data_IF_730674834893
#
_entry.id   IF_730674834893
#
_cell.length_a   1.000
_cell.length_b   1.000
_cell.length_c   1.000
_cell.angle_alpha   90.00
_cell.angle_beta   90.00
_cell.angle_gamma   90.00
#
_symmetry.space_group_name_H-M   'P 1'
#
loop_
_entity.id
_entity.type
_entity.pdbx_description
1 polymer ?
#
# COMPACT_ATOMS: atom_id res chain seq x y z
N UNK A 1 21.90 -33.64 -62.11
CA UNK A 1 21.41 -34.43 -61.49
C UNK A 1 22.06 -34.66 -59.88
N UNK A 2 21.47 -34.08 -58.80
CA UNK A 2 19.96 -34.53 -58.10
C UNK A 2 19.58 -33.91 -57.26
N UNK A 3 18.14 -34.40 -57.67
CA UNK A 3 16.91 -33.67 -56.37
C UNK A 3 17.34 -34.62 -55.16
N UNK A 4 16.98 -33.82 -53.87
CA UNK A 4 16.73 -34.57 -52.56
C UNK A 4 15.53 -34.29 -52.22
N UNK A 5 14.56 -34.52 -51.80
CA UNK A 5 13.36 -34.55 -50.87
C UNK A 5 13.38 -34.87 -49.13
N UNK A 6 13.08 -34.58 -48.50
CA UNK A 6 13.26 -34.67 -46.99
C UNK A 6 11.71 -34.75 -46.54
N UNK A 7 11.38 -35.57 -46.29
CA UNK A 7 10.37 -36.42 -45.23
C UNK A 7 10.32 -35.92 -43.94
N UNK A 8 9.57 -35.16 -42.89
CA UNK A 8 9.28 -34.87 -42.11
C UNK A 8 8.35 -35.64 -41.27
N UNK A 9 8.89 -36.10 -39.92
CA UNK A 9 8.20 -36.99 -39.22
C UNK A 9 7.72 -36.22 -37.64
N UNK A 10 6.21 -36.59 -37.46
CA UNK A 10 5.65 -36.37 -36.52
C UNK A 10 6.01 -36.24 -34.88
N UNK A 11 7.01 -36.36 -34.55
CA UNK A 11 7.55 -36.90 -33.32
C UNK A 11 8.65 -35.61 -32.53
N UNK A 12 8.39 -34.44 -33.11
CA UNK A 12 9.02 -32.90 -32.39
C UNK A 12 7.65 -32.07 -32.04
N UNK A 13 6.80 -32.73 -31.24
CA UNK A 13 5.48 -31.84 -30.84
C UNK A 13 5.93 -30.76 -29.54
N UNK A 14 7.68 -31.26 -28.72
CA UNK A 14 7.70 -30.44 -27.29
C UNK A 14 8.58 -29.16 -27.62
N UNK A 15 8.37 -28.93 -28.67
CA UNK A 15 9.80 -27.80 -28.72
C UNK A 15 9.37 -26.38 -29.52
N UNK A 16 7.89 -26.02 -29.33
CA UNK A 16 7.45 -24.87 -29.94
C UNK A 16 6.76 -24.32 -28.87
N UNK A 17 6.68 -24.96 -27.79
CA UNK A 17 5.40 -24.05 -26.30
C UNK A 17 6.66 -23.24 -25.46
N UNK A 18 7.70 -22.84 -25.45
CA UNK A 18 8.69 -22.08 -24.82
C UNK A 18 9.59 -20.87 -25.42
N UNK A 19 8.52 -20.20 -26.24
CA UNK A 19 9.59 -19.35 -27.07
C UNK A 19 9.03 -18.00 -27.76
N UNK A 20 7.01 -17.80 -26.87
CA UNK A 20 6.05 -17.20 -26.93
C UNK A 20 6.08 -16.62 -25.82
N UNK A 21 6.44 -16.88 -24.17
CA UNK A 21 6.66 -16.15 -23.35
C UNK A 21 7.91 -15.14 -23.16
N UNK A 22 8.13 -14.29 -24.03
CA UNK A 22 9.28 -13.08 -24.20
C UNK A 22 8.18 -11.73 -24.67
N UNK A 23 6.94 -12.36 -24.82
CA UNK A 23 6.45 -10.96 -24.95
C UNK A 23 5.07 -10.36 -24.11
N UNK A 24 6.04 -10.48 -22.64
CA UNK A 24 5.71 -10.02 -21.32
C UNK A 24 6.08 -8.67 -21.29
N UNK A 25 7.09 -7.84 -22.15
CA UNK A 25 7.69 -7.04 -22.41
C UNK A 25 7.28 -5.75 -22.69
N UNK A 26 6.56 -5.66 -23.94
CA UNK A 26 6.16 -4.38 -24.35
C UNK A 26 4.90 -3.70 -24.41
N UNK A 27 3.99 -4.56 -23.29
CA UNK A 27 2.41 -3.68 -23.46
C UNK A 27 2.56 -2.83 -22.35
N UNK A 28 3.65 -2.29 -22.08
CA UNK A 28 3.84 -1.02 -21.45
C UNK A 28 3.17 0.19 -21.80
N UNK A 29 2.64 0.20 -23.11
CA UNK A 29 2.46 1.04 -24.18
C UNK A 29 0.86 1.58 -24.47
N UNK A 30 -0.49 1.25 -23.26
CA UNK A 30 -1.65 1.36 -23.40
C UNK A 30 -1.93 2.26 -22.12
N UNK A 31 -0.83 2.81 -21.74
CA UNK A 31 -1.51 4.03 -20.83
C UNK A 31 -2.06 5.17 -21.45
N UNK A 32 -3.72 5.12 -21.24
CA UNK A 32 -4.31 6.62 -21.69
C UNK A 32 -4.99 6.01 -22.72
N UNK A 33 -6.82 5.76 -22.72
CA UNK A 33 -7.69 6.22 -23.58
C UNK A 33 -8.82 5.69 -22.72
N UNK A 34 -9.43 6.79 -22.65
CA UNK A 34 -10.93 6.36 -22.14
C UNK A 34 -11.18 5.79 -20.84
N UNK A 35 -11.75 6.56 -19.72
CA UNK A 35 -13.14 7.16 -19.32
C UNK A 35 -13.70 5.86 -18.76
N UNK A 36 -13.54 5.88 -17.57
CA UNK A 36 -13.84 5.31 -15.70
C UNK A 36 -13.79 5.78 -14.63
N UNK A 37 -13.25 7.06 -14.86
CA UNK A 37 -13.31 7.76 -13.17
C UNK A 37 -14.41 7.21 -12.28
N UNK A 38 -14.77 5.86 -12.27
CA UNK A 38 -15.79 5.05 -11.27
C UNK A 38 -14.87 5.79 -9.98
N UNK A 39 -15.21 6.42 -8.78
CA UNK A 39 -14.82 6.42 -7.62
C UNK A 39 -15.13 5.15 -7.09
N UNK A 40 -14.09 3.93 -7.19
CA UNK A 40 -13.74 2.86 -6.40
C UNK A 40 -13.74 3.60 -4.95
N UNK A 41 -14.97 3.77 -4.33
CA UNK A 41 -14.92 3.63 -2.84
C UNK A 41 -13.42 2.45 -2.94
N UNK A 42 -12.77 2.73 -2.05
CA UNK A 42 -11.55 1.48 -1.99
C UNK A 42 -12.07 0.54 -0.82
N UNK A 43 -12.30 -0.75 -1.49
CA UNK A 43 -12.73 -1.82 -0.60
C UNK A 43 -11.52 -1.69 0.44
N UNK A 44 -11.48 -1.40 1.21
CA UNK A 44 -10.36 -1.26 2.21
C UNK A 44 -9.60 -2.46 2.49
N UNK A 45 -8.54 -2.64 2.31
CA UNK A 45 -7.63 -3.89 2.41
C UNK A 45 -8.21 -4.50 3.97
N UNK A 46 -8.28 -5.55 4.28
CA UNK A 46 -8.50 -5.87 5.72
C UNK A 46 -7.43 -5.42 6.56
N UNK A 47 -7.52 -4.69 7.77
CA UNK A 47 -6.72 -4.28 8.54
C UNK A 47 -6.06 -5.37 9.27
N UNK A 48 -6.94 -6.36 9.41
CA UNK A 48 -6.05 -7.61 9.77
C UNK A 48 -4.81 -8.63 9.12
N UNK A 49 -4.17 -9.35 10.00
CA UNK A 49 -3.18 -10.10 9.55
C UNK A 49 -1.62 -9.34 8.85
N UNK A 50 -1.59 -8.34 9.12
CA UNK A 50 -0.25 -7.43 9.10
C UNK A 50 0.57 -7.47 9.92
N UNK A 51 1.84 -8.61 9.55
CA UNK A 51 1.98 -8.85 10.74
C UNK A 51 3.87 -8.47 10.50
N UNK A 52 4.22 -8.40 9.14
CA UNK A 52 5.65 -8.16 8.68
C UNK A 52 5.96 -6.49 8.14
N UNK A 53 7.08 -6.70 7.76
CA UNK A 53 7.27 -5.20 7.08
C UNK A 53 6.78 -5.23 5.70
N UNK A 54 6.55 -6.35 4.95
CA UNK A 54 6.53 -6.62 3.58
C UNK A 54 4.57 -6.10 3.49
N UNK A 55 3.94 -6.99 4.82
CA UNK A 55 2.57 -6.83 5.09
C UNK A 55 1.92 -5.53 5.16
N UNK A 56 3.08 -4.76 6.04
CA UNK A 56 2.70 -2.90 5.98
C UNK A 56 3.08 -2.29 4.90
N UNK A 57 4.10 -2.72 4.51
CA UNK A 57 3.84 -1.86 3.05
C UNK A 57 3.29 -2.16 2.11
N UNK A 58 2.56 -3.42 1.99
CA UNK A 58 1.33 -4.05 0.80
C UNK A 58 0.03 -3.26 1.99
N UNK A 59 -0.07 -3.39 3.04
CA UNK A 59 -1.45 -2.41 3.53
C UNK A 59 -1.41 -1.07 2.94
N UNK A 60 -0.32 -0.03 2.51
CA UNK A 60 -0.04 1.19 2.65
C UNK A 60 0.15 1.72 1.07
N UNK A 61 0.27 0.27 0.11
CA UNK A 61 0.32 0.33 -1.33
C UNK A 61 -1.08 -0.02 -1.76
N UNK A 62 -2.21 -0.82 -0.74
CA UNK A 62 -3.38 -0.70 -1.30
C UNK A 62 -4.19 0.47 -1.13
N UNK A 63 -3.83 1.90 -0.39
CA UNK A 63 -4.05 2.99 -0.33
C UNK A 63 -3.54 3.92 -1.84
N UNK A 64 -2.54 3.32 -2.67
CA UNK A 64 -1.80 3.79 -3.69
C UNK A 64 -0.42 4.59 -2.99
N UNK A 65 -0.10 4.13 -1.53
CA UNK A 65 1.24 5.11 -1.35
C UNK A 65 2.66 4.19 -2.18
N UNK A 66 3.41 4.49 -2.13
CA UNK A 66 4.63 4.36 -2.19
C UNK A 66 5.67 4.71 -1.36
N UNK A 67 6.37 3.90 -0.37
CA UNK A 67 7.01 3.94 0.63
C UNK A 67 8.27 3.51 0.59
N UNK A 68 9.07 3.94 1.58
CA UNK A 68 10.27 3.72 1.69
C UNK A 68 10.06 1.87 2.38
N UNK A 69 11.56 1.36 1.98
CA UNK A 69 11.67 -0.45 1.93
C UNK A 69 11.49 -0.83 3.62
N UNK A 70 12.00 0.60 4.25
CA UNK A 70 11.60 -0.08 6.34
C UNK A 70 11.00 1.04 6.47
N UNK A 71 10.77 0.55 7.95
CA UNK A 71 10.08 2.31 8.47
C UNK A 71 11.50 3.14 9.35
N UNK A 72 11.43 4.66 8.54
CA UNK A 72 12.36 4.90 9.82
C UNK A 72 11.86 5.43 10.34
N UNK A 73 10.97 4.92 11.49
CA UNK A 73 11.10 4.87 12.80
C UNK A 73 9.87 3.90 13.55
N UNK A 74 10.42 3.36 14.42
CA UNK A 74 9.09 2.28 14.98
C UNK A 74 9.38 2.83 16.71
N UNK A 75 8.06 3.27 16.92
CA UNK A 75 7.59 3.43 18.19
C UNK A 75 6.97 2.38 19.19
N UNK A 76 6.91 2.09 20.23
CA UNK A 76 5.82 1.68 20.71
C UNK A 76 5.20 2.49 22.13
N UNK A 77 3.89 2.60 21.92
CA UNK A 77 3.16 3.61 22.90
C UNK A 77 2.22 2.42 23.19
N UNK A 78 1.65 3.58 24.51
CA UNK A 78 0.42 3.20 25.09
C UNK A 78 -0.96 3.75 24.87
N UNK A 79 -1.84 3.53 24.72
CA UNK A 79 -3.22 4.04 23.87
C UNK A 79 -3.55 4.67 25.43
N UNK A 80 -3.78 5.85 25.95
CA UNK A 80 -4.39 6.32 27.13
C UNK A 80 -5.46 5.61 27.74
N UNK A 81 -5.64 5.12 28.72
CA UNK A 81 -7.07 4.63 29.33
C UNK A 81 -7.79 5.81 29.71
N UNK A 82 -7.74 6.76 29.01
CA UNK A 82 -8.60 8.11 28.81
C UNK A 82 -8.74 8.64 28.06
N UNK A 83 -9.62 9.30 26.98
CA UNK A 83 -9.29 10.40 25.84
C UNK A 83 -10.01 11.43 26.73
N UNK A 84 -8.59 12.53 26.53
CA UNK A 84 -9.15 14.16 26.87
C UNK A 84 -9.38 14.87 25.80
N UNK A 85 -10.24 16.25 25.68
CA UNK A 85 -10.64 16.81 24.11
C UNK A 85 -9.45 16.75 23.60
N UNK A 86 -7.95 16.94 23.93
CA UNK A 86 -6.66 17.14 23.17
C UNK A 86 -7.04 16.26 22.04
N UNK A 87 -7.47 14.64 21.95
CA UNK A 87 -7.54 13.90 21.61
C UNK A 87 -8.73 13.62 20.25
N UNK A 88 -9.99 14.89 20.29
CA UNK A 88 -10.96 14.95 19.51
C UNK A 88 -10.63 14.81 18.35
N UNK A 89 -9.95 15.60 17.98
CA UNK A 89 -9.80 15.72 16.16
C UNK A 89 -8.55 14.06 15.71
N UNK A 90 -8.39 13.99 16.41
CA UNK A 90 -7.82 12.99 16.01
C UNK A 90 -8.24 11.26 16.25
N UNK A 91 -9.18 11.37 17.06
CA UNK A 91 -10.06 9.84 17.60
C UNK A 91 -11.03 10.36 15.98
N UNK A 92 -11.66 11.40 15.89
CA UNK A 92 -12.70 12.10 14.67
C UNK A 92 -11.88 11.64 13.13
N UNK A 93 -10.29 12.14 13.17
CA UNK A 93 -9.74 11.51 11.87
C UNK A 93 -9.87 10.11 11.61
N UNK A 94 -9.46 8.82 12.81
CA UNK A 94 -9.01 7.60 12.76
C UNK A 94 -10.69 6.88 12.68
N UNK A 95 -11.42 7.62 13.19
CA UNK A 95 -13.07 6.87 12.95
C UNK A 95 -13.60 7.01 11.62
N UNK A 96 -13.39 8.08 11.12
CA UNK A 96 -13.49 8.27 9.60
C UNK A 96 -12.88 7.48 8.66
N UNK A 97 -11.80 6.96 8.57
CA UNK A 97 -11.18 5.99 7.84
C UNK A 97 -11.52 4.06 8.81
N UNK A 98 -13.00 4.17 9.85
CA UNK A 98 -13.31 2.71 9.88
C UNK A 98 -12.10 2.21 11.24
N UNK A 99 -11.34 3.37 11.73
CA UNK A 99 -10.81 2.98 13.43
C UNK A 99 -11.56 3.04 14.56
N UNK A 100 -11.60 2.51 15.38
CA UNK A 100 -12.10 3.04 16.57
C UNK A 100 -10.99 2.85 17.93
N UNK A 101 -10.13 3.62 18.13
CA UNK A 101 -9.11 3.22 19.05
C UNK A 101 -9.86 3.40 20.28
N UNK A 102 -10.75 3.63 20.86
CA UNK A 102 -11.32 3.18 21.89
C UNK A 102 -11.58 1.40 22.36
N UNK A 103 -11.51 0.94 21.76
CA UNK A 103 -11.16 -0.72 21.73
C UNK A 103 -9.77 -1.28 22.29
N UNK A 104 -8.82 -0.02 22.01
CA UNK A 104 -8.07 -0.24 22.77
C UNK A 104 -7.29 0.53 24.12
N UNK A 105 -7.56 1.04 24.45
CA UNK A 105 -7.66 1.93 25.82
C UNK A 105 -7.10 1.01 26.73
N UNK A 106 -5.67 1.48 27.26
CA UNK A 106 -4.83 1.07 27.99
C UNK A 106 -4.21 -0.36 27.43
N UNK A 107 -3.91 -0.39 25.92
CA UNK A 107 -3.21 -1.83 25.08
C UNK A 107 -1.71 -1.09 24.52
N UNK A 108 -1.12 -1.70 24.46
CA UNK A 108 0.68 -1.36 24.03
C UNK A 108 0.22 -1.91 22.76
N UNK A 109 0.52 -0.71 21.72
CA UNK A 109 0.72 -0.90 20.39
C UNK A 109 2.05 -0.34 19.99
N UNK A 110 2.19 -0.52 18.50
CA UNK A 110 3.53 -0.02 17.76
C UNK A 110 3.09 0.96 16.56
N UNK A 111 3.66 2.23 16.70
CA UNK A 111 3.44 2.68 15.44
C UNK A 111 4.80 2.43 14.70
N UNK A 112 4.50 2.51 13.34
CA UNK A 112 5.52 2.57 12.27
C UNK A 112 5.74 3.53 11.17
N UNK A 113 6.42 4.35 11.32
CA UNK A 113 6.16 4.84 10.06
C UNK A 113 7.51 5.36 8.80
N UNK A 114 6.79 5.28 7.92
CA UNK A 114 7.48 5.33 6.64
C UNK A 114 7.60 6.26 5.97
N UNK A 115 8.62 6.74 4.90
CA UNK A 115 8.37 8.16 4.33
C UNK A 115 7.90 7.70 2.88
N UNK A 116 7.03 8.25 2.65
CA UNK A 116 6.18 8.45 0.86
C UNK A 116 6.80 9.21 0.21
N UNK A 117 7.10 8.95 -0.96
CA UNK A 117 8.08 8.50 -2.06
C UNK A 117 6.83 9.36 -3.34
N UNK A 118 5.96 9.26 -3.43
CA UNK A 118 4.73 9.67 -4.56
C UNK A 118 3.61 10.46 -3.97
N UNK A 119 4.00 11.06 -2.74
CA UNK A 119 2.98 12.22 -2.64
C UNK A 119 2.56 12.94 -3.43
N UNK A 120 1.48 13.45 -4.48
CA UNK A 120 0.61 13.81 -5.17
C UNK A 120 1.32 15.48 -5.38
N UNK A 121 1.53 16.22 -4.64
CA UNK A 121 2.29 17.74 -4.79
C UNK A 121 3.38 17.43 -5.34
N UNK A 122 4.17 16.44 -4.87
CA UNK A 122 5.40 16.42 -5.42
C UNK A 122 6.61 17.01 -3.91
N UNK A 123 6.10 17.32 -2.82
CA UNK A 123 7.08 17.46 -1.76
C UNK A 123 7.60 16.06 -1.07
N UNK A 124 8.36 16.66 -0.50
CA UNK A 124 9.60 15.45 0.07
C UNK A 124 9.34 15.70 1.45
N UNK A 125 9.85 14.26 2.29
CA UNK A 125 9.48 14.21 3.61
C UNK A 125 8.07 14.08 4.74
N UNK A 126 7.06 13.99 3.40
CA UNK A 126 5.69 13.08 4.06
C UNK A 126 5.98 11.66 4.03
N UNK A 127 5.24 11.61 5.55
CA UNK A 127 5.31 10.13 6.05
C UNK A 127 4.10 9.49 6.25
N UNK A 128 4.32 8.56 6.42
CA UNK A 128 3.06 7.33 6.42
C UNK A 128 3.04 7.13 7.95
N UNK A 129 2.09 6.94 8.73
CA UNK A 129 2.26 6.27 10.07
C UNK A 129 1.22 5.08 10.58
N UNK A 130 1.57 3.81 10.51
CA UNK A 130 0.25 3.07 11.31
C UNK A 130 0.47 2.60 12.57
N UNK A 131 -0.71 2.67 12.98
CA UNK A 131 -0.97 1.82 14.57
C UNK A 131 -0.74 0.27 14.70
N UNK A 132 -0.34 -0.38 15.00
CA UNK A 132 -0.58 -1.72 14.97
C UNK A 132 -0.54 -2.28 16.05
N UNK A 133 -1.68 -3.71 16.76
CA UNK A 133 -2.09 -4.03 17.59
C UNK A 133 -2.15 -5.02 17.79
N UNK A 134 -1.13 -6.09 17.88
CA UNK A 134 -0.81 -7.58 17.51
C UNK A 134 -0.35 -8.14 16.22
N UNK A 135 -1.71 -8.03 15.22
CA UNK A 135 -1.63 -7.90 13.93
C UNK A 135 -2.43 -7.12 13.37
N UNK A 136 -3.12 -6.66 13.84
CA UNK A 136 -3.93 -5.58 13.11
C UNK A 136 -3.12 -4.19 12.77
N UNK A 137 -4.02 -3.15 12.30
CA UNK A 137 -3.85 -2.11 11.84
C UNK A 137 -5.18 -1.13 12.35
N UNK A 138 -4.86 -0.68 13.74
CA UNK A 138 -6.12 -0.24 14.37
C UNK A 138 -5.82 1.57 14.40
N UNK A 139 -5.38 1.53 13.29
CA UNK A 139 -5.03 3.66 13.35
C UNK A 139 -3.82 3.43 12.01
N UNK A 140 -4.14 4.92 10.99
CA UNK A 140 -2.98 5.18 10.63
C UNK A 140 -3.35 6.70 9.95
N UNK A 141 -2.39 7.31 9.83
CA UNK A 141 -2.05 9.17 9.02
C UNK A 141 -1.33 9.11 8.18
N UNK A 142 -1.41 10.11 7.66
CA UNK A 142 -0.33 10.72 6.29
C UNK A 142 -0.10 12.21 7.03
N UNK A 143 1.72 12.49 7.21
CA UNK A 143 1.78 13.78 8.06
C UNK A 143 2.77 14.42 7.53
N UNK A 144 2.62 15.88 7.27
CA UNK A 144 3.91 16.44 6.84
C UNK A 144 4.30 17.25 8.44
N UNK A 145 6.34 16.68 8.55
CA UNK A 145 6.48 17.78 9.76
C UNK A 145 7.06 18.97 9.33
N UNK A 146 6.62 19.41 8.64
CA UNK A 146 7.55 21.11 8.07
C UNK A 146 6.36 21.73 8.53
N UNK A 147 7.31 23.51 8.89
CA UNK A 147 5.91 24.52 9.55
C UNK A 147 5.26 24.39 8.66
N UNK A 148 3.64 24.53 8.82
CA UNK A 148 2.36 24.57 8.30
C UNK A 148 2.11 23.20 7.87
N UNK A 149 2.71 22.12 8.19
CA UNK A 149 2.45 20.68 7.56
C UNK A 149 1.24 20.50 8.03
N UNK A 150 0.54 18.77 7.31
CA UNK A 150 -1.14 18.66 7.21
C UNK A 150 -0.92 17.51 7.90
N UNK A 151 -1.71 16.94 8.61
CA UNK A 151 -2.24 15.56 8.71
C UNK A 151 -3.75 15.13 8.25
N UNK A 152 -3.68 13.75 7.46
CA UNK A 152 -4.90 12.93 6.90
C UNK A 152 -4.82 11.73 6.98
N UNK A 153 -5.99 11.39 6.49
CA UNK A 153 -6.18 9.48 6.48
C UNK A 153 -5.10 9.29 5.19
N UNK A 154 -5.54 7.60 5.28
CA UNK A 154 -4.23 7.05 4.70
C UNK A 154 -4.83 7.17 3.07
N UNK A 155 -6.50 7.13 2.78
CA UNK A 155 -7.26 7.64 1.76
C UNK A 155 -5.88 8.63 0.89
N UNK A 156 -5.33 8.33 -0.44
CA UNK A 156 -4.92 9.50 -1.00
C UNK A 156 -5.81 10.41 -1.66
N UNK A 157 -5.01 11.70 -1.48
CA UNK A 157 -5.67 12.65 -1.40
C UNK A 157 -6.16 13.04 -3.31
N UNK A 158 -7.08 13.68 -3.77
CA UNK A 158 -7.51 13.65 -5.41
C UNK A 158 -6.79 14.76 -5.88
#
# INVERSE_FOLDING_TARGET
MFIITAKVRKGRIVAVAAAAAVVCGVLVAAAGLLGGRGAAASAAVSPKGVRTNEDRIAYLESYGWSVSSDPIAVEELIIPEQFDETYSQYLELQASQGFDLTDYCGKRVKRYTYEITNYPTGESGIQAGLLVYKSTVIGGDVLSAQLGGFIHGLEMPA
#
